data_IF_694466741021
#
_entry.id   IF_694466741021
#
_cell.length_a   1.000
_cell.length_b   1.000
_cell.length_c   1.000
_cell.angle_alpha   90.00
_cell.angle_beta   90.00
_cell.angle_gamma   90.00
#
_symmetry.space_group_name_H-M   'P 1'
#
loop_
_entity.id
_entity.type
_entity.pdbx_description
1 polymer ?
#
# COMPACT_ATOMS: atom_id res chain seq x y z
N UNK A 1 -15.83 -11.93 -10.53
CA UNK A 1 -16.28 -11.08 -8.96
C UNK A 1 -15.05 -10.65 -8.37
N UNK A 2 -15.06 -9.64 -8.58
CA UNK A 2 -13.94 -8.67 -7.62
C UNK A 2 -14.62 -9.31 -5.87
N UNK A 3 -13.37 -9.44 -5.32
CA UNK A 3 -13.55 -9.79 -3.87
C UNK A 3 -13.10 -8.58 -3.37
N UNK A 4 -13.84 -8.30 -1.88
CA UNK A 4 -13.60 -7.11 -1.31
C UNK A 4 -13.95 -7.45 0.30
N UNK A 5 -13.44 -7.21 1.57
CA UNK A 5 -14.00 -7.54 2.75
C UNK A 5 -13.30 -6.01 3.44
N UNK A 6 -13.88 -5.76 4.85
CA UNK A 6 -13.63 -4.65 5.42
C UNK A 6 -13.52 -5.00 7.11
N UNK A 7 -12.76 -4.44 7.62
CA UNK A 7 -12.18 -4.45 8.69
C UNK A 7 -12.58 -3.37 9.44
N UNK A 8 -12.88 -3.53 10.82
CA UNK A 8 -12.58 -2.17 12.38
C UNK A 8 -11.35 -2.47 12.91
N UNK A 9 -10.22 -1.49 12.60
CA UNK A 9 -8.87 -1.57 13.31
C UNK A 9 -8.80 -0.59 14.79
N UNK A 10 -9.82 -0.81 15.93
CA UNK A 10 -9.79 -0.30 16.92
C UNK A 10 -8.46 0.26 17.43
N UNK A 11 -7.44 -0.79 17.14
CA UNK A 11 -5.88 -0.14 17.77
C UNK A 11 -4.92 -0.09 16.90
N UNK A 12 -3.69 0.33 17.17
CA UNK A 12 -2.58 -0.06 16.38
C UNK A 12 -1.94 -1.49 15.80
N UNK A 13 -2.53 -2.17 16.87
CA UNK A 13 -1.67 -3.51 16.60
C UNK A 13 -2.96 -4.33 15.87
N UNK A 14 -4.07 -3.59 15.87
CA UNK A 14 -4.94 -4.27 14.96
C UNK A 14 -4.65 -3.77 13.41
N UNK A 15 -4.20 -2.73 12.98
CA UNK A 15 -3.44 -1.96 11.73
C UNK A 15 -2.24 -3.10 11.23
N UNK A 16 -1.22 -3.45 12.81
CA UNK A 16 -0.01 -3.95 12.82
C UNK A 16 -0.44 -5.63 12.03
N UNK A 17 -1.29 -6.07 12.72
CA UNK A 17 -2.02 -7.40 12.09
C UNK A 17 -2.29 -7.42 10.79
N UNK A 18 -3.17 -6.14 10.87
CA UNK A 18 -3.35 -6.42 9.36
C UNK A 18 -2.69 -5.89 8.16
N UNK A 19 -1.24 -5.64 8.50
CA UNK A 19 -0.44 -5.73 7.52
C UNK A 19 0.47 -6.45 7.63
N UNK A 20 0.89 -7.34 8.69
CA UNK A 20 1.27 -8.64 8.97
C UNK A 20 1.00 -9.48 7.37
N UNK A 21 -0.29 -9.99 7.93
CA UNK A 21 -1.41 -10.65 6.68
C UNK A 21 -1.42 -10.22 5.61
N UNK A 22 -0.94 -8.93 4.92
CA UNK A 22 -1.27 -8.41 3.74
C UNK A 22 0.31 -8.39 3.23
N UNK A 23 1.23 -8.53 4.11
CA UNK A 23 2.98 -8.60 3.99
C UNK A 23 2.77 -10.36 2.96
N UNK A 24 2.42 -11.17 4.06
CA UNK A 24 2.38 -12.46 3.52
C UNK A 24 1.50 -12.99 2.31
N UNK A 25 0.91 -12.00 1.74
CA UNK A 25 0.21 -12.34 0.58
C UNK A 25 0.75 -11.68 -0.48
N UNK A 26 1.70 -10.57 -0.21
CA UNK A 26 2.05 -9.41 -1.08
C UNK A 26 3.76 -9.88 -1.33
N UNK A 27 3.99 -11.13 -1.02
CA UNK A 27 5.66 -11.32 -1.24
C UNK A 27 6.17 -11.91 -2.60
N UNK A 28 5.41 -11.96 -3.18
CA UNK A 28 5.78 -11.72 -4.80
C UNK A 28 6.03 -10.78 -5.11
N UNK A 29 5.50 -9.50 -4.58
CA UNK A 29 5.32 -7.89 -5.40
C UNK A 29 3.74 -7.79 -5.48
N UNK A 30 3.96 -6.77 -6.31
CA UNK A 30 2.47 -6.15 -6.42
C UNK A 30 2.26 -4.83 -6.46
N UNK A 31 1.15 -4.37 -7.13
CA UNK A 31 0.83 -2.71 -6.68
C UNK A 31 -0.20 -2.78 -5.72
N UNK A 32 -0.26 -1.64 -4.33
CA UNK A 32 -1.43 -1.63 -4.03
C UNK A 32 -1.39 0.15 -3.92
N UNK A 33 -2.96 0.34 -3.82
CA UNK A 33 -2.92 1.56 -3.78
C UNK A 33 -3.39 1.85 -2.71
N UNK A 34 -2.85 2.94 -1.97
CA UNK A 34 -3.29 3.38 -0.27
C UNK A 34 -4.30 4.60 -0.39
N UNK A 35 -5.54 4.27 -0.25
CA UNK A 35 -6.60 5.58 -0.12
C UNK A 35 -7.26 5.84 1.10
N UNK A 36 -7.71 7.27 1.22
CA UNK A 36 -7.99 7.94 2.57
C UNK A 36 -7.67 9.21 2.60
N UNK A 37 -8.18 10.22 3.73
CA UNK A 37 -8.17 11.40 3.66
C UNK A 37 -6.82 11.54 4.84
N UNK A 38 -6.05 13.39 4.68
CA UNK A 38 -4.98 13.01 5.29
C UNK A 38 -5.12 12.24 6.93
N UNK A 39 -4.46 11.90 7.42
CA UNK A 39 -4.37 11.54 8.76
C UNK A 39 -5.15 9.95 8.69
N UNK A 40 -5.78 9.25 8.18
CA UNK A 40 -6.62 8.54 7.94
C UNK A 40 -5.36 6.74 8.21
N UNK A 41 -4.29 6.62 8.28
CA UNK A 41 -3.73 5.86 8.18
C UNK A 41 -2.87 5.01 7.24
N UNK A 42 -3.05 5.81 6.14
CA UNK A 42 -2.25 5.47 5.01
C UNK A 42 -0.53 5.05 5.29
N UNK A 43 0.23 5.56 5.53
CA UNK A 43 1.50 6.02 5.91
C UNK A 43 1.74 4.85 6.83
N UNK A 44 0.84 4.19 8.23
CA UNK A 44 1.04 3.50 9.02
C UNK A 44 1.11 1.99 9.07
N UNK A 45 -0.44 2.04 7.84
CA UNK A 45 -0.31 0.39 7.51
C UNK A 45 0.60 0.50 5.98
N UNK A 46 1.08 1.35 5.63
CA UNK A 46 1.90 0.80 4.91
C UNK A 46 3.61 0.29 5.33
N UNK A 47 3.53 1.07 6.73
CA UNK A 47 4.39 0.55 7.61
C UNK A 47 4.66 -0.47 7.86
N UNK A 48 3.31 -0.88 8.71
CA UNK A 48 2.99 -2.13 9.15
C UNK A 48 3.24 -3.01 8.19
N UNK A 49 3.17 -3.08 6.82
CA UNK A 49 3.47 -4.23 5.53
C UNK A 49 5.13 -4.10 5.18
N UNK A 50 5.68 -2.83 5.50
CA UNK A 50 6.92 -2.94 5.11
C UNK A 50 8.09 -3.64 6.39
N UNK A 51 7.24 -2.85 7.34
CA UNK A 51 8.03 -4.09 8.75
C UNK A 51 7.74 -5.52 8.72
N UNK A 52 6.66 -6.22 8.12
CA UNK A 52 6.01 -7.65 8.25
C UNK A 52 6.90 -8.05 7.33
N UNK A 53 7.25 -7.30 5.69
CA UNK A 53 7.81 -7.63 4.83
C UNK A 53 9.29 -7.77 5.06
N UNK A 54 10.06 -7.77 6.56
CA UNK A 54 11.32 -7.33 7.18
C UNK A 54 12.14 -6.68 7.35
N UNK A 55 11.68 -5.19 6.99
CA UNK A 55 12.44 -4.33 7.17
C UNK A 55 12.98 -3.81 8.76
N UNK A 56 13.89 -3.18 8.89
CA UNK A 56 14.60 -3.45 10.26
C UNK A 56 14.79 -1.71 10.06
N UNK A 57 13.84 -1.11 10.90
CA UNK A 57 14.08 0.23 11.18
C UNK A 57 12.86 1.51 11.06
N UNK A 58 13.27 2.44 10.97
CA UNK A 58 12.49 3.43 10.11
C UNK A 58 11.43 3.47 8.85
N UNK A 59 10.11 3.47 8.73
CA UNK A 59 9.45 3.36 7.60
C UNK A 59 8.86 5.12 7.93
N UNK A 60 9.47 5.85 6.70
CA UNK A 60 8.51 7.47 6.84
C UNK A 60 8.14 7.84 5.71
N UNK A 61 6.75 8.79 5.33
CA UNK A 61 6.29 9.37 4.26
C UNK A 61 7.25 9.30 3.15
N UNK A 62 7.72 8.94 2.20
CA UNK A 62 8.19 10.13 1.07
C UNK A 62 7.46 11.87 0.70
N UNK A 63 6.82 12.10 1.25
CA UNK A 63 6.25 13.30 0.93
C UNK A 63 6.84 14.07 -0.05
N UNK A 64 7.85 14.54 0.48
CA UNK A 64 8.83 15.03 -0.40
C UNK A 64 9.90 14.68 -1.69
N UNK A 65 10.24 13.49 -1.53
CA UNK A 65 10.98 12.63 -2.31
C UNK A 65 9.89 11.92 -3.08
N UNK A 66 8.74 11.49 -2.92
CA UNK A 66 7.82 11.26 -3.66
C UNK A 66 7.91 9.38 -3.27
N UNK A 67 8.99 9.06 -3.69
CA UNK A 67 9.36 7.52 -3.55
C UNK A 67 10.46 7.09 -2.33
N UNK A 68 10.48 6.68 -2.03
CA UNK A 68 11.51 5.67 -0.37
C UNK A 68 11.67 3.92 -1.28
N UNK A 69 12.65 3.83 -1.65
CA UNK A 69 12.84 2.01 -1.90
C UNK A 69 13.44 1.49 -0.27
N UNK A 70 13.08 -0.04 -0.55
CA UNK A 70 13.14 -0.43 1.18
C UNK A 70 13.76 -1.91 0.03
N UNK A 71 15.11 -2.09 0.08
CA UNK A 71 15.77 -3.41 -0.20
C UNK A 71 15.61 -4.43 1.13
N UNK A 72 14.89 -5.54 0.83
CA UNK A 72 14.81 -6.92 1.77
C UNK A 72 15.18 -7.91 1.00
N UNK A 73 15.67 -8.78 1.87
CA UNK A 73 15.96 -10.11 1.60
C UNK A 73 15.76 -10.74 0.33
N UNK A 74 13.91 -11.09 -0.05
CA UNK A 74 13.77 -11.44 -1.05
C UNK A 74 13.01 -10.69 -1.98
N UNK A 75 12.47 -9.23 -1.52
CA UNK A 75 11.61 -8.45 -2.09
C UNK A 75 11.87 -6.59 -1.95
N UNK A 76 11.94 -6.60 -3.39
CA UNK A 76 11.77 -4.62 -3.35
C UNK A 76 10.80 -4.21 -3.10
N UNK A 77 10.63 -3.16 -2.03
CA UNK A 77 9.28 -2.66 -1.68
C UNK A 77 9.94 -0.87 -2.10
N UNK A 78 8.77 -0.47 -2.87
CA UNK A 78 8.86 0.85 -3.50
C UNK A 78 7.35 1.72 -2.66
N UNK A 79 7.68 2.54 -1.52
CA UNK A 79 6.57 3.29 -0.90
C UNK A 79 6.90 4.55 -1.47
N UNK A 80 5.44 5.18 -2.18
CA UNK A 80 5.48 6.02 -2.82
C UNK A 80 4.14 7.07 -2.17
N UNK A 81 4.41 8.72 -2.09
CA UNK A 81 3.83 9.41 -1.40
C UNK A 81 3.38 10.18 -2.30
N UNK A 82 2.33 10.39 -2.87
CA UNK A 82 2.00 11.50 -4.10
C UNK A 82 1.13 12.44 -3.57
N UNK A 83 1.33 13.14 -2.59
CA UNK A 83 0.22 13.79 -1.90
C UNK A 83 0.80 14.81 -2.27
N UNK A 84 2.13 15.91 -2.92
CA UNK A 84 2.67 16.49 -3.17
C UNK A 84 3.01 16.76 -4.76
N UNK A 85 2.79 15.53 -5.28
CA UNK A 85 2.72 15.39 -6.43
C UNK A 85 2.09 16.44 -7.54
N UNK A 86 3.09 17.78 -8.25
CA UNK A 86 1.42 18.75 -8.71
C UNK A 86 1.07 18.26 -10.02
N UNK A 87 2.32 17.87 -11.19
CA UNK A 87 1.47 17.21 -12.27
C UNK A 87 1.79 15.27 -12.32
N UNK A 88 0.69 14.77 -13.14
CA UNK A 88 0.93 13.46 -13.02
C UNK A 88 2.11 13.12 -13.79
N UNK A 89 2.53 13.47 -14.98
CA UNK A 89 3.43 14.02 -15.84
C UNK A 89 4.86 13.53 -15.83
N UNK A 90 4.90 14.29 -14.40
CA UNK A 90 6.65 13.86 -13.36
C UNK A 90 6.53 12.70 -13.34
N UNK A 91 5.87 11.63 -12.96
CA UNK A 91 6.08 10.43 -12.92
C UNK A 91 6.69 9.35 -14.26
N UNK A 92 6.55 10.12 -15.17
CA UNK A 92 7.19 9.64 -16.52
C UNK A 92 8.51 9.98 -16.86
N UNK A 93 9.31 11.27 -16.29
CA UNK A 93 9.90 11.92 -16.49
C UNK A 93 11.20 11.12 -15.32
N UNK A 94 10.27 10.94 -14.15
CA UNK A 94 11.28 9.86 -13.07
C UNK A 94 11.49 8.68 -13.28
N UNK A 95 11.16 8.07 -14.37
CA UNK A 95 11.25 6.85 -15.23
C UNK A 95 10.23 5.58 -14.06
N UNK A 96 9.29 6.46 -13.87
CA UNK A 96 8.39 5.54 -12.97
C UNK A 96 8.64 4.26 -13.03
N UNK A 97 8.14 3.25 -14.65
CA UNK A 97 7.63 2.14 -15.38
C UNK A 97 8.61 1.31 -14.30
N UNK A 98 9.50 1.30 -14.46
CA UNK A 98 10.67 0.32 -13.79
C UNK A 98 10.58 0.47 -12.33
N UNK A 99 10.25 1.09 -11.72
CA UNK A 99 9.61 0.71 -10.47
C UNK A 99 8.79 -0.43 -9.81
N UNK A 100 7.70 -0.19 -11.14
CA UNK A 100 6.21 -0.99 -11.02
C UNK A 100 7.03 -2.78 -12.22
N UNK A 101 7.97 -2.79 -12.25
CA UNK A 101 8.53 -3.95 -12.44
C UNK A 101 8.19 -5.04 -11.62
N UNK A 102 8.07 -6.80 -12.20
CA UNK A 102 7.40 -7.85 -12.08
C UNK A 102 8.48 -8.27 -10.91
N UNK A 103 7.69 -8.64 -9.73
CA UNK A 103 8.80 -8.93 -8.20
C UNK A 103 8.81 -8.01 -7.24
N UNK A 104 8.85 -6.50 -7.55
CA UNK A 104 8.52 -5.35 -6.43
C UNK A 104 7.09 -5.20 -6.66
N UNK A 105 7.33 -5.02 -4.85
CA UNK A 105 6.08 -4.37 -4.46
C UNK A 105 5.83 -2.51 -4.18
N UNK A 106 5.18 -2.30 -4.75
CA UNK A 106 4.40 -0.61 -4.71
C UNK A 106 3.48 -0.68 -4.04
N UNK A 107 3.56 0.25 -2.78
CA UNK A 107 2.31 0.43 -1.86
C UNK A 107 2.22 2.48 -2.36
N UNK A 108 1.48 2.71 -3.38
CA UNK A 108 1.07 3.60 -3.23
C UNK A 108 -0.01 4.67 -2.55
N UNK A 109 0.28 5.60 -1.79
CA UNK A 109 -0.83 6.48 -1.47
C UNK A 109 -0.69 7.64 -1.98
N UNK A 110 -1.94 8.14 -2.10
CA UNK A 110 -3.02 9.34 -3.09
C UNK A 110 -2.84 8.63 -4.09
N UNK A 111 -3.24 7.46 -5.13
CA UNK A 111 -2.71 6.94 -6.05
C UNK A 111 -3.67 8.14 -7.56
N UNK A 112 -4.80 8.81 -6.90
CA UNK A 112 -5.28 9.73 -7.61
C UNK A 112 -4.61 10.51 -8.25
N UNK A 113 -3.34 11.28 -7.57
CA UNK A 113 -2.41 12.00 -7.91
C UNK A 113 -1.54 11.52 -9.30
N UNK A 114 -1.84 10.50 -9.29
CA UNK A 114 -0.77 9.47 -10.31
C UNK A 114 -1.65 9.18 -11.61
N UNK A 115 -3.21 9.35 -11.84
CA UNK A 115 -3.81 8.80 -12.85
C UNK A 115 -3.44 8.72 -14.10
N UNK A 116 -3.89 7.90 -14.85
CA UNK A 116 -2.93 8.27 -16.50
C UNK A 116 -1.54 7.94 -16.18
N UNK A 117 -0.68 7.32 -14.98
CA UNK A 117 0.69 7.44 -15.20
C UNK A 117 1.00 5.77 -13.90
N UNK A 118 -0.04 5.69 -13.19
CA UNK A 118 0.45 4.04 -12.49
C UNK A 118 -0.48 2.84 -13.31
N UNK A 119 0.46 1.82 -13.31
CA UNK A 119 -0.37 0.83 -13.50
C UNK A 119 -1.78 0.39 -12.90
N UNK A 120 -2.77 -0.29 -13.43
CA UNK A 120 -3.81 -1.38 -12.78
C UNK A 120 -3.31 -1.55 -11.55
N UNK A 121 -3.95 -1.27 -10.17
CA UNK A 121 -3.54 -2.01 -8.69
C UNK A 121 -3.86 -3.63 -9.19
N UNK A 122 -3.48 -4.13 -8.27
CA UNK A 122 -3.83 -5.65 -7.53
C UNK A 122 -4.80 -5.52 -6.40
N UNK A 123 -4.61 -4.63 -5.78
CA UNK A 123 -5.21 -4.30 -4.15
C UNK A 123 -5.46 -3.20 -3.94
N UNK A 124 -6.69 -2.21 -3.66
CA UNK A 124 -7.04 -1.24 -3.43
C UNK A 124 -7.43 -1.43 -1.65
N UNK A 125 -6.49 -0.29 -1.01
CA UNK A 125 -6.77 -0.17 0.38
C UNK A 125 -7.42 1.41 0.83
N UNK A 126 -8.83 1.31 1.34
CA UNK A 126 -9.01 2.72 1.05
C UNK A 126 -9.75 2.54 2.90
N UNK A 127 -8.68 3.33 3.68
CA UNK A 127 -8.78 4.10 5.12
C UNK A 127 -9.46 4.82 5.89
N UNK A 128 -10.77 4.93 6.45
CA UNK A 128 -11.64 5.81 6.88
C UNK A 128 -11.38 5.87 8.78
N UNK A 129 -11.21 7.00 9.09
CA UNK A 129 -11.52 7.32 10.50
C UNK A 129 -12.62 7.04 10.98
N UNK A 130 -12.76 6.10 12.04
CA UNK A 130 -14.06 5.40 12.46
C UNK A 130 -13.74 5.59 13.89
N UNK A 131 -14.59 6.05 14.78
CA UNK A 131 -14.61 6.43 16.06
C UNK A 131 -13.38 6.00 16.63
N UNK A 132 -12.64 5.81 17.56
CA UNK A 132 -11.18 5.73 18.53
C UNK A 132 -10.32 5.10 17.22
N UNK A 133 -10.73 4.53 16.31
CA UNK A 133 -9.89 3.33 15.36
C UNK A 133 -10.23 3.94 13.76
N UNK A 134 -9.68 2.58 12.99
CA UNK A 134 -9.82 2.69 11.51
C UNK A 134 -10.92 1.73 10.58
N UNK A 135 -11.54 2.20 9.85
CA UNK A 135 -12.09 1.14 8.84
C UNK A 135 -10.90 1.20 8.03
N UNK A 136 -10.68 0.01 7.85
CA UNK A 136 -10.11 -0.54 6.35
C UNK A 136 -11.05 -1.40 5.70
N UNK A 137 -11.35 -0.88 4.28
CA UNK A 137 -11.64 -1.25 3.07
C UNK A 137 -11.10 -1.44 2.25
N UNK A 138 -10.61 -3.23 1.99
CA UNK A 138 -9.65 -3.73 0.91
C UNK A 138 -10.93 -4.45 -0.04
N UNK A 139 -10.18 -3.73 -1.65
CA UNK A 139 -11.08 -4.36 -3.04
C UNK A 139 -9.73 -5.10 -3.96
N UNK A 140 -10.19 -6.07 -4.26
CA UNK A 140 -8.95 -6.93 -5.36
C UNK A 140 -9.15 -6.56 -6.48
N UNK A 141 -8.67 -6.30 -7.55
CA UNK A 141 -8.67 -6.29 -8.70
C UNK A 141 -7.83 -6.81 -10.08
N UNK A 142 -7.29 -7.84 -9.30
CA UNK A 142 -6.35 -9.26 -9.58
C UNK A 142 -6.40 -10.67 -8.62
N UNK A 143 -6.14 -11.66 -9.33
CA UNK A 143 -5.42 -12.95 -8.53
C UNK A 143 -4.64 -12.45 -7.33
N UNK A 144 -3.96 -11.99 -7.24
CA UNK A 144 -2.93 -11.54 -6.09
C UNK A 144 -3.89 -10.90 -4.93
N UNK A 145 -4.65 -9.30 -5.63
CA UNK A 145 -5.52 -8.78 -4.97
C UNK A 145 -6.78 -9.72 -4.31
N UNK A 146 -6.92 -10.81 -4.73
CA UNK A 146 -7.95 -11.75 -4.29
C UNK A 146 -7.02 -12.57 -3.06
N UNK A 147 -5.85 -12.96 -3.17
CA UNK A 147 -5.41 -13.93 -2.25
C UNK A 147 -5.05 -12.72 -0.88
N UNK A 148 -4.94 -11.24 -1.09
CA UNK A 148 -4.95 -10.21 0.02
C UNK A 148 -5.64 -10.00 0.58
N UNK A 149 -6.83 -10.11 -0.05
CA UNK A 149 -8.45 -9.68 0.57
C UNK A 149 -8.47 -11.02 1.47
N UNK A 150 -8.71 -12.55 1.33
CA UNK A 150 -8.63 -13.66 1.44
C UNK A 150 -8.01 -13.48 2.86
N UNK A 151 -6.66 -13.18 2.66
CA UNK A 151 -5.42 -13.07 4.47
C UNK A 151 -6.36 -12.41 4.91
N UNK A 152 -6.93 -11.05 4.38
CA UNK A 152 -7.13 -10.17 5.67
C UNK A 152 -8.47 -11.22 6.65
N UNK A 153 -9.50 -11.99 5.48
CA UNK A 153 -10.40 -12.46 5.98
C UNK A 153 -10.11 -13.84 7.59
N UNK A 154 -8.70 -14.08 7.16
CA UNK A 154 -8.20 -15.04 8.24
C UNK A 154 -8.31 -14.37 9.40
N UNK A 155 -9.36 -13.94 10.37
CA UNK A 155 -9.28 -13.91 11.67
C UNK A 155 -10.17 -14.80 12.42
#
# INVERSE_FOLDING_TARGET
>A
MQASTRLFLPAEADTEAAGARLASALSSGGVVFLEGTLGAGKTYITRAIVRACGHVGTVKSPTYTLVEPYELASLQVYHFDLYRLADAEELEFMGIRDYFAAGNLCLVEWPSRGAGFLPQPDLILKLTPDRDGRKLEATALSALGVAAVEALDRC
#
